data_IF_880797562900
#
_entry.id   IF_880797562900
#
_cell.length_a   1.000
_cell.length_b   1.000
_cell.length_c   1.000
_cell.angle_alpha   90.00
_cell.angle_beta   90.00
_cell.angle_gamma   90.00
#
_symmetry.space_group_name_H-M   'P 1'
#
loop_
_entity.id
_entity.type
_entity.pdbx_description
1 polymer ?
#
# COMPACT_ATOMS: atom_id res chain seq x y z
N UNK A 1 11.52 15.83 -7.89
CA UNK A 1 10.17 14.88 -6.90
C UNK A 1 8.96 15.29 -7.22
N UNK A 2 8.76 16.76 -6.21
CA UNK A 2 7.67 17.18 -5.75
C UNK A 2 7.16 17.93 -7.14
N UNK A 3 7.73 18.53 -8.06
CA UNK A 3 7.18 18.88 -9.77
C UNK A 3 6.26 17.86 -10.28
N UNK A 4 7.01 16.47 -9.88
CA UNK A 4 6.34 15.16 -10.79
C UNK A 4 4.82 14.91 -10.48
N UNK A 5 4.82 14.86 -8.47
CA UNK A 5 4.19 14.61 -7.99
C UNK A 5 3.14 15.11 -7.99
N UNK A 6 3.47 16.51 -8.43
CA UNK A 6 2.32 17.86 -9.11
C UNK A 6 1.34 17.48 -10.04
N UNK A 7 2.44 16.99 -11.41
CA UNK A 7 1.85 16.74 -12.25
C UNK A 7 0.46 15.68 -12.52
N UNK A 8 0.99 14.93 -11.75
CA UNK A 8 -0.22 13.57 -11.24
C UNK A 8 -1.35 14.00 -10.73
N UNK A 9 -1.35 14.65 -9.54
CA UNK A 9 -2.50 15.10 -8.69
C UNK A 9 -3.05 16.61 -9.51
N UNK A 10 -2.55 17.40 -10.66
CA UNK A 10 -3.27 18.25 -11.35
C UNK A 10 -4.08 17.63 -12.25
N UNK A 11 -3.59 16.17 -12.40
CA UNK A 11 -5.00 15.96 -13.35
C UNK A 11 -5.94 15.02 -12.66
N UNK A 12 -6.17 14.80 -11.47
CA UNK A 12 -6.73 14.30 -11.30
C UNK A 12 -7.85 15.08 -9.82
N UNK A 13 -8.27 16.34 -10.51
CA UNK A 13 -9.07 17.26 -10.76
C UNK A 13 -10.79 17.44 -10.42
N UNK A 14 -11.08 16.45 -10.70
CA UNK A 14 -12.44 15.58 -10.33
C UNK A 14 -13.15 14.66 -9.81
N UNK A 15 -13.48 15.00 -8.98
CA UNK A 15 -14.41 14.03 -8.07
C UNK A 15 -14.22 13.14 -6.84
N UNK A 16 -14.87 13.48 -5.72
CA UNK A 16 -14.31 12.95 -4.92
C UNK A 16 -15.13 11.47 -4.13
N UNK A 17 -15.24 10.51 -5.14
CA UNK A 17 -15.76 8.76 -5.15
C UNK A 17 -14.33 7.81 -5.43
N UNK A 18 -14.20 7.72 -4.31
CA UNK A 18 -12.93 6.75 -4.25
C UNK A 18 -13.67 5.00 -3.91
N UNK A 19 -14.16 5.50 -6.00
CA UNK A 19 -14.37 3.73 -6.31
C UNK A 19 -13.28 2.96 -6.70
N UNK A 20 -13.09 1.72 -6.33
CA UNK A 20 -12.04 0.96 -6.67
C UNK A 20 -11.77 0.86 -8.18
N UNK A 21 -12.21 1.46 -8.62
CA UNK A 21 -12.27 1.16 -10.48
C UNK A 21 -10.76 2.49 -10.87
N UNK A 22 -10.81 3.43 -9.99
CA UNK A 22 -9.75 4.44 -10.46
C UNK A 22 -8.15 3.99 -10.15
N UNK A 23 -7.88 3.47 -9.36
CA UNK A 23 -6.67 2.67 -9.11
C UNK A 23 -6.51 1.65 -10.31
N UNK A 24 -7.45 0.89 -10.66
CA UNK A 24 -7.18 -0.02 -12.02
C UNK A 24 -7.13 0.99 -13.33
N UNK A 25 -6.97 2.12 -13.26
CA UNK A 25 -7.53 2.89 -14.36
C UNK A 25 -5.90 3.73 -14.62
N UNK A 26 -5.68 4.15 -13.47
CA UNK A 26 -3.89 5.13 -13.05
C UNK A 26 -3.36 3.66 -13.22
N UNK A 27 -3.21 2.14 -12.89
CA UNK A 27 -2.36 1.36 -13.19
C UNK A 27 -2.57 0.95 -15.09
N UNK A 28 -3.26 1.00 -15.53
CA UNK A 28 -3.27 0.59 -17.14
C UNK A 28 -3.01 2.06 -17.47
N UNK A 29 -3.07 3.42 -17.22
CA UNK A 29 -2.57 4.29 -17.94
C UNK A 29 -1.53 4.30 -17.35
N UNK A 30 -0.70 3.87 -16.31
CA UNK A 30 0.75 3.64 -16.66
C UNK A 30 1.56 2.94 -17.51
N UNK A 31 0.87 1.59 -17.27
CA UNK A 31 1.04 0.97 -18.47
C UNK A 31 1.29 1.24 -19.63
N UNK A 32 0.75 2.14 -20.32
CA UNK A 32 0.76 2.73 -21.87
C UNK A 32 2.28 3.54 -21.87
N UNK A 33 2.59 4.34 -21.21
CA UNK A 33 3.96 5.14 -21.02
C UNK A 33 5.15 4.10 -20.91
N UNK A 34 5.08 3.48 -20.54
CA UNK A 34 6.32 2.49 -20.68
C UNK A 34 6.66 1.48 -21.63
N UNK A 35 6.15 2.11 -23.08
CA UNK A 35 6.50 1.45 -24.18
C UNK A 35 7.74 1.83 -24.77
N UNK A 36 8.57 2.30 -23.97
CA UNK A 36 10.17 2.58 -24.43
C UNK A 36 11.37 1.48 -23.38
N UNK A 37 10.74 0.50 -23.21
CA UNK A 37 11.61 -0.40 -22.65
C UNK A 37 11.36 -1.72 -22.94
N UNK A 38 12.05 -2.93 -23.04
CA UNK A 38 11.74 -3.94 -22.91
C UNK A 38 10.46 -4.93 -23.19
N UNK A 39 9.80 -5.01 -23.80
CA UNK A 39 8.17 -5.00 -22.95
C UNK A 39 8.64 -6.73 -21.95
N UNK A 40 9.26 -7.38 -22.03
CA UNK A 40 9.67 -8.21 -20.93
C UNK A 40 9.63 -7.92 -19.87
N UNK A 41 11.13 -6.97 -19.49
CA UNK A 41 11.84 -6.38 -18.70
C UNK A 41 10.18 -5.53 -17.28
N UNK A 42 9.67 -4.30 -18.71
CA UNK A 42 8.43 -4.00 -18.22
C UNK A 42 7.08 -4.97 -17.89
N UNK A 43 6.91 -6.13 -18.27
CA UNK A 43 5.97 -7.22 -17.79
C UNK A 43 6.18 -7.83 -16.35
N UNK A 44 7.35 -8.33 -16.52
CA UNK A 44 8.13 -8.75 -15.35
C UNK A 44 8.23 -7.52 -13.51
N UNK A 45 8.66 -6.68 -14.35
CA UNK A 45 8.30 -5.79 -13.41
C UNK A 45 7.23 -5.12 -12.67
N UNK A 46 6.18 -4.85 -13.56
CA UNK A 46 4.78 -5.02 -13.12
C UNK A 46 4.22 -6.05 -11.99
N UNK A 47 4.36 -7.85 -12.41
CA UNK A 47 4.41 -8.66 -11.92
C UNK A 47 5.10 -8.44 -10.70
N UNK A 48 6.40 -8.67 -10.39
CA UNK A 48 7.09 -8.09 -9.38
C UNK A 48 6.52 -7.21 -8.46
N UNK A 49 6.04 -6.56 -8.62
CA UNK A 49 6.00 -4.88 -7.89
C UNK A 49 4.30 -5.62 -7.66
N UNK A 50 3.46 -6.05 -8.43
CA UNK A 50 2.45 -6.65 -7.25
C UNK A 50 2.52 -7.50 -6.69
N UNK A 51 3.19 -9.02 -6.57
CA UNK A 51 3.28 -9.90 -5.97
C UNK A 51 4.03 -8.90 -5.04
N UNK A 52 4.80 -8.25 -4.53
CA UNK A 52 5.48 -7.72 -3.20
C UNK A 52 4.41 -7.04 -2.69
N UNK A 53 3.58 -6.23 -3.09
CA UNK A 53 2.97 -5.41 -2.49
C UNK A 53 1.66 -6.89 -1.77
N UNK A 54 1.53 -7.66 -2.44
CA UNK A 54 -0.16 -8.62 -2.21
C UNK A 54 0.99 -9.62 -1.15
N UNK A 55 2.22 -9.72 -1.23
CA UNK A 55 2.86 -10.84 -0.28
C UNK A 55 2.46 -10.27 1.23
N UNK A 56 3.17 -8.80 0.69
CA UNK A 56 3.79 -8.07 2.39
C UNK A 56 2.44 -7.63 2.64
N UNK A 57 1.47 -7.64 2.49
CA UNK A 57 -0.05 -7.12 3.01
C UNK A 57 -0.74 -8.38 3.95
N UNK A 58 -0.51 -9.62 3.49
CA UNK A 58 -1.05 -10.70 4.28
C UNK A 58 -0.95 -11.05 5.39
N UNK A 59 0.51 -10.58 5.83
CA UNK A 59 1.04 -10.87 7.43
C UNK A 59 0.38 -9.84 8.34
N UNK A 60 0.46 -8.18 7.44
CA UNK A 60 -0.52 -7.30 8.86
C UNK A 60 -1.78 -7.35 8.70
N UNK A 61 -2.54 -8.21 7.81
CA UNK A 61 -4.16 -7.87 7.39
C UNK A 61 -4.41 -9.47 8.23
N UNK A 62 -3.78 -10.64 8.66
CA UNK A 62 -4.39 -11.78 9.55
C UNK A 62 -3.95 -10.92 10.96
N UNK A 63 -2.53 -10.13 10.76
CA UNK A 63 -2.29 -9.69 12.56
C UNK A 63 -3.14 -9.16 13.21
N UNK A 64 -3.50 -7.54 12.39
CA UNK A 64 -4.28 -7.02 12.66
C UNK A 64 -6.14 -7.06 12.77
N UNK A 65 -6.63 -8.17 12.25
CA UNK A 65 -7.87 -9.00 12.61
C UNK A 65 -7.76 -9.45 13.63
N UNK A 66 -6.96 -10.52 14.15
CA UNK A 66 -6.61 -10.54 15.29
C UNK A 66 -6.77 -10.01 16.77
N UNK A 67 -5.73 -8.98 16.29
CA UNK A 67 -5.62 -8.55 17.65
C UNK A 67 -6.19 -7.43 18.12
N UNK A 68 -7.06 -6.42 17.12
CA UNK A 68 -8.47 -6.16 16.92
C UNK A 68 -9.27 -6.79 18.09
N UNK A 69 -9.71 -8.21 17.37
CA UNK A 69 -10.53 -9.14 18.21
C UNK A 69 -10.39 -9.13 20.07
N UNK A 70 -9.00 -9.58 20.44
CA UNK A 70 -8.60 -9.40 21.40
C UNK A 70 -8.62 -8.19 21.78
N UNK A 71 -8.18 -6.87 21.65
CA UNK A 71 -8.88 -5.63 22.43
C UNK A 71 -10.28 -5.50 22.49
N UNK A 72 -10.72 -5.34 21.70
CA UNK A 72 -12.42 -5.73 22.32
C UNK A 72 -12.84 -6.38 22.90
N UNK A 73 -12.44 -7.73 23.12
CA UNK A 73 -12.75 -8.48 24.20
C UNK A 73 -12.33 -7.91 25.44
N UNK A 74 -10.72 -7.81 25.66
CA UNK A 74 -9.93 -7.19 26.83
C UNK A 74 -10.99 -5.88 27.19
N UNK A 75 -11.60 -4.64 26.27
CA UNK A 75 -12.22 -3.35 26.74
C UNK A 75 -13.57 -3.88 27.02
N UNK A 76 -14.14 -5.20 26.22
CA UNK A 76 -15.36 -5.35 27.07
C UNK A 76 -15.21 -5.90 28.82
N UNK A 77 -14.62 -6.68 29.04
CA UNK A 77 -14.25 -7.48 30.07
C UNK A 77 -13.52 -6.15 31.28
N UNK A 78 -12.79 -5.12 30.75
CA UNK A 78 -12.04 -3.72 31.68
C UNK A 78 -12.28 -3.25 30.74
N UNK A 79 -13.34 -2.45 30.82
CA UNK A 79 -13.80 -0.73 30.19
C UNK A 79 -13.29 0.20 30.44
N UNK A 80 -12.94 0.60 32.04
CA UNK A 80 -11.66 1.74 32.38
C UNK A 80 -10.30 1.64 31.70
N UNK A 81 -10.20 0.02 31.28
CA UNK A 81 -8.71 0.08 30.72
C UNK A 81 -8.73 0.55 29.43
N UNK A 82 -9.78 0.93 28.73
CA UNK A 82 -10.28 1.18 27.07
C UNK A 82 -9.02 1.81 26.43
N UNK A 83 -8.61 3.35 27.25
CA UNK A 83 -7.60 4.05 26.18
C UNK A 83 -6.42 3.36 26.61
N UNK A 84 -6.05 2.29 27.92
CA UNK A 84 -4.20 1.98 27.13
C UNK A 84 -4.51 0.83 26.39
N UNK A 85 -5.32 -0.05 26.45
CA UNK A 85 -5.97 -0.98 25.62
C UNK A 85 -5.33 -0.49 23.99
N UNK A 86 -7.16 0.55 23.68
CA UNK A 86 -6.60 1.05 22.49
C UNK A 86 -5.15 1.90 21.84
N UNK A 87 -4.50 2.24 22.65
CA UNK A 87 -2.77 2.32 22.85
C UNK A 87 -2.30 1.55 22.53
N UNK A 88 -1.99 1.08 22.84
CA UNK A 88 -1.43 -0.47 22.79
C UNK A 88 -1.76 -1.23 21.88
N UNK A 89 -2.77 -1.18 21.32
CA UNK A 89 -3.44 -1.61 19.85
C UNK A 89 -2.67 -0.77 18.98
N UNK A 90 -2.86 0.70 18.63
CA UNK A 90 -2.47 1.30 17.53
C UNK A 90 -1.20 1.17 17.37
N UNK A 91 -0.44 1.35 18.97
CA UNK A 91 1.04 1.30 18.50
C UNK A 91 1.49 0.05 17.58
N UNK A 92 0.89 -1.12 18.10
CA UNK A 92 1.34 -2.83 17.60
C UNK A 92 0.87 -2.42 15.72
N UNK A 93 -0.67 -1.86 15.49
CA UNK A 93 -0.50 -1.58 14.59
C UNK A 93 0.70 -1.31 13.33
N UNK A 94 0.85 0.78 14.22
CA UNK A 94 2.08 0.67 13.78
C UNK A 94 3.08 0.46 13.16
N UNK A 95 3.89 -0.37 13.91
CA UNK A 95 4.68 -0.94 13.85
C UNK A 95 4.52 -2.30 12.46
N UNK A 96 3.38 -2.81 12.76
CA UNK A 96 3.37 -3.93 11.31
C UNK A 96 2.96 -2.96 10.23
N UNK A 97 2.17 -1.87 10.02
CA UNK A 97 2.56 -1.29 9.19
C UNK A 97 3.72 -1.21 8.58
N UNK A 98 4.26 -0.46 9.43
CA UNK A 98 6.08 -0.35 9.15
C UNK A 98 6.77 -1.20 8.44
N UNK A 99 6.56 -2.77 8.40
CA UNK A 99 6.78 -3.38 7.39
C UNK A 99 5.97 -4.16 6.48
N UNK A 100 4.79 -3.61 6.44
CA UNK A 100 3.96 -3.26 5.16
C UNK A 100 4.27 -2.50 4.22
N UNK A 101 4.83 -1.02 4.56
CA UNK A 101 5.15 0.06 4.00
C UNK A 101 6.98 -0.49 3.12
N UNK A 102 7.80 -1.49 3.68
CA UNK A 102 8.87 -1.66 3.03
C UNK A 102 8.17 -2.27 1.76
N UNK A 103 8.10 -3.48 2.06
CA UNK A 103 6.71 -4.10 1.12
C UNK A 103 6.69 -3.38 -0.57
N UNK A 104 5.75 -2.12 0.34
CA UNK A 104 5.15 -1.00 -0.88
C UNK A 104 6.80 -0.19 -1.34
N UNK A 105 7.22 0.14 -0.57
CA UNK A 105 8.37 0.54 -1.45
C UNK A 105 9.57 0.25 -1.92
N UNK A 106 9.30 -1.58 -1.82
CA UNK A 106 10.14 -2.08 -3.17
C UNK A 106 9.31 -2.10 -4.39
N UNK A 107 8.03 -2.25 -4.33
CA UNK A 107 7.08 -2.51 -5.43
C UNK A 107 7.25 -0.76 -5.82
N UNK A 108 7.29 0.58 -5.00
CA UNK A 108 7.27 1.82 -5.52
C UNK A 108 8.85 1.45 -6.51
N UNK A 109 9.87 1.48 -6.24
CA UNK A 109 11.23 0.64 -6.53
C UNK A 109 11.37 0.51 -7.75
N UNK A 110 10.40 -0.77 -7.99
CA UNK A 110 10.55 -1.52 -9.25
C UNK A 110 9.59 -0.46 -10.52
N UNK A 111 8.55 0.19 -10.31
CA UNK A 111 7.34 0.62 -11.00
C UNK A 111 8.23 2.28 -11.41
N UNK A 112 9.17 2.81 -10.36
CA UNK A 112 9.24 4.14 -10.92
C UNK A 112 11.21 4.48 -11.25
N UNK A 113 11.62 3.20 -10.22
CA UNK A 113 13.60 3.85 -10.24
C UNK A 113 13.78 1.99 -10.64
N UNK A 114 13.39 1.22 -11.56
CA UNK A 114 13.82 -0.12 -11.76
C UNK A 114 15.19 0.27 -12.56
N UNK A 115 16.23 -0.48 -11.93
CA UNK A 115 17.48 -0.61 -12.59
C UNK A 115 17.74 -1.56 -13.41
N UNK A 116 16.96 -2.01 -13.88
CA UNK A 116 16.64 -2.70 -15.01
C UNK A 116 16.36 -2.53 -16.52
N UNK A 117 15.92 -1.03 -16.40
CA UNK A 117 15.10 -0.35 -17.55
C UNK A 117 16.45 0.30 -18.04
N UNK A 118 17.28 0.64 -17.89
CA UNK A 118 18.45 1.12 -17.97
C UNK A 118 19.33 1.06 -19.52
#
# INVERSE_FOLDING_TARGET
MIAEFRKTLCSVGETPHWSSTHFISILVLLTSEKLRMNPLVAAASVIAAGLAVGLAAIGPGMGQGTAAGYAVEGIARQPEAEGKIRGALLLSFAFMESLTIYGLVVALALLFANPFAS
#
